data_IF_265284330944
#
_entry.id   IF_265284330944
#
_cell.length_a   1.000
_cell.length_b   1.000
_cell.length_c   1.000
_cell.angle_alpha   90.00
_cell.angle_beta   90.00
_cell.angle_gamma   90.00
#
_symmetry.space_group_name_H-M   'P 1'
#
loop_
_entity.id
_entity.type
_entity.pdbx_description
1 polymer ?
#
# COMPACT_ATOMS: atom_id res chain seq x y z
N UNK A 1 23.71 41.39 22.53
CA UNK A 1 24.60 41.21 21.59
C UNK A 1 24.07 40.58 20.76
N UNK A 2 24.38 41.26 19.58
CA UNK A 2 23.72 40.91 18.09
C UNK A 2 23.90 39.71 17.61
N UNK A 3 23.61 39.24 16.32
CA UNK A 3 23.44 38.20 14.97
C UNK A 3 22.58 37.06 15.16
N UNK A 4 22.82 36.52 14.19
CA UNK A 4 22.41 36.64 12.90
C UNK A 4 21.26 36.00 11.93
N UNK A 5 20.85 37.35 11.02
CA UNK A 5 20.17 36.46 9.92
C UNK A 5 20.78 35.59 9.07
N UNK A 6 19.54 34.72 8.05
CA UNK A 6 19.21 34.10 7.65
C UNK A 6 19.49 32.39 7.50
N UNK A 7 18.40 31.66 7.43
CA UNK A 7 17.81 30.21 7.56
C UNK A 7 16.94 30.24 6.87
N UNK A 8 16.86 29.65 5.74
CA UNK A 8 15.75 29.03 4.86
C UNK A 8 14.85 27.24 5.57
N UNK A 9 14.35 28.06 6.43
CA UNK A 9 13.54 27.11 7.34
C UNK A 9 12.98 25.73 7.31
N UNK A 10 14.39 24.93 7.07
CA UNK A 10 14.05 23.26 6.93
C UNK A 10 13.66 23.18 8.22
N UNK A 11 11.46 22.37 8.02
CA UNK A 11 11.02 21.94 8.94
C UNK A 11 11.59 20.77 9.09
N UNK A 12 13.08 20.35 9.28
CA UNK A 12 13.43 18.95 9.32
C UNK A 12 13.96 19.18 10.95
N UNK A 13 14.02 18.55 11.55
CA UNK A 13 14.83 18.46 12.95
C UNK A 13 16.33 18.46 12.95
N UNK A 14 16.85 19.45 13.85
CA UNK A 14 18.20 19.77 13.44
C UNK A 14 18.93 18.72 14.74
N UNK A 15 18.21 17.91 15.30
CA UNK A 15 18.28 16.73 16.23
C UNK A 15 17.53 15.42 16.57
N UNK A 16 17.13 14.89 17.49
CA UNK A 16 16.55 13.60 17.93
C UNK A 16 15.23 13.72 17.65
N UNK A 17 14.60 13.37 16.06
CA UNK A 17 12.94 12.96 16.59
C UNK A 17 12.35 12.46 17.21
N UNK A 18 11.58 13.09 17.71
CA UNK A 18 10.37 12.64 18.48
C UNK A 18 10.00 11.53 19.03
N UNK A 19 10.09 10.55 19.44
CA UNK A 19 10.03 9.33 19.49
C UNK A 19 7.86 8.87 19.06
N UNK A 20 7.01 9.41 19.54
CA UNK A 20 5.68 9.93 19.24
C UNK A 20 5.90 9.84 17.63
N UNK A 21 6.28 10.66 17.08
CA UNK A 21 6.16 11.43 15.70
C UNK A 21 6.93 10.30 14.93
N UNK A 22 7.83 9.51 15.09
CA UNK A 22 8.47 8.36 14.59
C UNK A 22 7.41 7.05 13.86
N UNK A 23 6.83 6.84 15.37
CA UNK A 23 5.70 5.91 15.60
C UNK A 23 4.76 6.60 14.62
N UNK A 24 4.33 7.69 14.71
CA UNK A 24 2.75 8.00 14.25
C UNK A 24 3.33 7.90 12.69
N UNK A 25 3.94 8.48 12.17
CA UNK A 25 4.88 8.23 10.96
C UNK A 25 4.96 6.44 10.50
N UNK A 26 5.40 5.65 11.23
CA UNK A 26 5.58 4.03 10.88
C UNK A 26 4.62 4.05 10.70
N UNK A 27 2.75 3.80 11.66
CA UNK A 27 2.08 3.53 11.50
C UNK A 27 1.14 3.53 9.81
N UNK A 28 1.91 4.60 9.09
CA UNK A 28 1.11 4.50 7.87
C UNK A 28 1.80 3.64 6.78
N UNK A 29 3.16 3.08 7.39
CA UNK A 29 3.70 1.71 6.68
C UNK A 29 3.21 0.82 7.31
N UNK A 30 2.18 0.74 8.02
CA UNK A 30 1.72 -0.40 8.86
C UNK A 30 0.16 -0.79 8.09
N UNK A 31 -0.48 -0.04 8.03
CA UNK A 31 -1.28 0.26 7.07
C UNK A 31 -1.33 -0.32 4.94
N UNK A 32 -0.29 0.20 4.90
CA UNK A 32 -0.10 0.05 3.73
C UNK A 32 0.91 -0.98 3.47
N UNK A 33 1.57 -1.70 4.07
CA UNK A 33 1.77 -3.48 3.88
C UNK A 33 0.71 -3.95 4.46
N UNK A 34 -0.55 -3.78 5.12
CA UNK A 34 -1.48 -5.08 5.53
C UNK A 34 -2.28 -4.82 4.36
N UNK A 35 -2.29 -3.51 3.18
CA UNK A 35 -3.09 -3.87 1.92
C UNK A 35 -2.42 -4.66 0.72
N UNK A 36 -1.07 -4.09 0.88
CA UNK A 36 -0.16 -5.27 -0.06
C UNK A 36 0.26 -6.65 0.22
N UNK A 37 -0.04 -7.20 1.44
CA UNK A 37 -0.22 -8.79 1.44
C UNK A 37 -1.55 -9.35 1.32
N UNK A 38 -2.66 -8.42 1.90
CA UNK A 38 -3.53 -9.02 1.24
C UNK A 38 -4.00 -9.17 -0.44
N UNK A 39 -3.24 -8.44 -0.87
CA UNK A 39 -3.59 -8.37 -2.47
C UNK A 39 -2.40 -9.29 -2.67
N UNK A 40 -1.07 -9.57 -2.66
CA UNK A 40 -0.07 -10.01 -3.11
C UNK A 40 0.06 -11.64 -2.93
N UNK A 41 -0.65 -11.90 -1.59
CA UNK A 41 -1.10 -13.25 -1.17
C UNK A 41 -1.75 -14.04 -1.37
N UNK A 42 -3.13 -13.44 -1.24
CA UNK A 42 -4.25 -14.06 -1.81
C UNK A 42 -4.82 -13.65 -2.94
N UNK A 43 -4.70 -12.93 -3.86
CA UNK A 43 -5.28 -12.37 -5.42
C UNK A 43 -4.76 -13.53 -6.18
N UNK A 44 -3.49 -14.23 -6.13
CA UNK A 44 -2.54 -14.68 -7.30
C UNK A 44 -4.16 -15.85 -7.31
N UNK A 45 -4.01 -16.66 -5.81
CA UNK A 45 -4.84 -17.71 -5.04
C UNK A 45 -6.48 -17.58 -5.95
N UNK A 46 -6.86 -16.58 -5.29
CA UNK A 46 -8.56 -16.28 -5.66
C UNK A 46 -8.47 -16.31 -7.67
N UNK A 47 -7.88 -15.87 -8.30
CA UNK A 47 -8.08 -15.51 -9.53
C UNK A 47 -7.30 -17.18 -10.30
N UNK A 48 -6.75 -17.91 -9.55
CA UNK A 48 -6.32 -19.28 -10.38
C UNK A 48 -7.21 -20.30 -10.08
N UNK A 49 -6.93 -19.96 -8.84
CA UNK A 49 -7.65 -21.80 -7.48
C UNK A 49 -8.93 -21.51 -7.69
N UNK A 50 -9.55 -20.26 -7.58
CA UNK A 50 -11.12 -20.31 -7.63
C UNK A 50 -12.03 -20.34 -9.08
N UNK A 51 -11.36 -18.86 -9.39
CA UNK A 51 -11.68 -18.47 -10.79
C UNK A 51 -11.31 -18.91 -12.22
N UNK A 52 -10.04 -19.59 -11.84
CA UNK A 52 -9.41 -20.77 -13.07
C UNK A 52 -8.99 -19.85 -13.97
N UNK A 53 -8.58 -18.78 -13.99
CA UNK A 53 -7.93 -18.10 -15.24
C UNK A 53 -6.65 -18.95 -14.89
N UNK A 54 -5.62 -18.95 -16.21
CA UNK A 54 -4.41 -19.46 -16.71
C UNK A 54 -2.97 -18.53 -15.51
N UNK A 55 -2.42 -19.30 -14.89
CA UNK A 55 -1.48 -18.38 -13.97
C UNK A 55 -0.50 -17.11 -14.55
N UNK A 56 -0.53 -17.38 -15.97
CA UNK A 56 0.52 -17.07 -17.04
C UNK A 56 -0.86 -15.52 -17.08
N UNK A 57 -1.70 -15.52 -16.86
CA UNK A 57 -2.81 -14.50 -17.19
C UNK A 57 -2.30 -13.39 -15.96
N UNK A 58 -2.76 -14.31 -14.86
CA UNK A 58 -2.55 -13.23 -13.53
C UNK A 58 -1.34 -12.90 -13.44
N UNK A 59 -0.50 -13.51 -13.64
CA UNK A 59 1.37 -13.41 -13.34
C UNK A 59 1.08 -11.91 -14.37
N UNK A 60 0.88 -12.22 -15.65
CA UNK A 60 1.12 -10.93 -16.88
C UNK A 60 0.02 -9.43 -16.56
N UNK A 61 -0.80 -9.93 -15.41
CA UNK A 61 -1.71 -8.61 -15.28
C UNK A 61 -0.47 -7.97 -14.09
N UNK A 62 -0.25 -8.36 -13.10
CA UNK A 62 0.65 -7.88 -12.40
C UNK A 62 2.09 -7.38 -12.73
N UNK A 63 2.89 -8.65 -13.67
CA UNK A 63 3.95 -7.58 -14.20
C UNK A 63 3.27 -6.36 -15.16
N UNK A 64 2.32 -6.16 -15.89
CA UNK A 64 1.44 -5.35 -16.38
C UNK A 64 1.54 -3.61 -15.18
N UNK A 65 1.01 -3.93 -14.33
CA UNK A 65 1.04 -2.95 -13.30
C UNK A 65 2.29 -2.65 -12.42
N UNK A 66 3.44 -3.90 -12.65
CA UNK A 66 4.53 -2.93 -12.14
C UNK A 66 5.07 -2.46 -13.42
N UNK A 67 4.86 -2.79 -14.45
CA UNK A 67 5.50 -1.93 -15.67
C UNK A 67 4.84 -0.01 -15.71
N UNK A 68 3.36 -0.41 -15.00
CA UNK A 68 2.96 0.87 -14.89
C UNK A 68 3.39 1.78 -13.57
N UNK A 69 3.80 1.15 -12.57
CA UNK A 69 4.86 1.68 -11.33
C UNK A 69 5.60 2.71 -11.50
N UNK A 70 6.30 1.91 -12.56
CA UNK A 70 7.54 2.09 -12.89
C UNK A 70 7.75 3.68 -13.80
N UNK A 71 6.59 3.77 -13.98
CA UNK A 71 6.13 5.58 -15.02
C UNK A 71 5.14 6.20 -13.57
N UNK A 72 4.46 5.96 -13.11
CA UNK A 72 3.58 6.32 -12.25
C UNK A 72 4.44 7.15 -10.73
N UNK A 73 5.50 6.08 -10.44
CA UNK A 73 5.93 6.47 -9.00
C UNK A 73 7.13 7.95 -9.31
N UNK A 74 7.50 7.74 -9.95
CA UNK A 74 8.67 9.12 -10.82
C UNK A 74 7.15 10.34 -10.78
N UNK A 75 6.38 10.08 -11.40
CA UNK A 75 4.96 11.05 -11.57
C UNK A 75 4.37 11.82 -10.46
N UNK A 76 3.97 11.00 -9.47
CA UNK A 76 3.52 11.36 -8.30
C UNK A 76 4.64 11.86 -7.57
N UNK A 77 5.61 11.24 -7.46
CA UNK A 77 7.30 12.14 -6.81
C UNK A 77 7.22 13.89 -7.04
N UNK A 78 7.29 14.06 -8.32
CA UNK A 78 7.30 15.28 -9.24
C UNK A 78 6.08 16.05 -8.73
N UNK A 79 4.81 15.61 -8.72
CA UNK A 79 3.56 16.19 -8.64
C UNK A 79 3.08 16.44 -6.71
N UNK A 80 3.46 15.25 -6.35
CA UNK A 80 3.43 15.93 -4.49
C UNK A 80 4.41 16.82 -4.41
N UNK A 81 5.88 16.95 -4.55
CA UNK A 81 6.54 17.49 -4.54
C UNK A 81 6.35 19.36 -5.37
N UNK A 82 5.35 19.60 -6.06
CA UNK A 82 5.00 20.89 -6.18
C UNK A 82 3.65 21.24 -6.06
N UNK A 83 3.20 20.77 -5.09
CA UNK A 83 2.02 20.53 -4.21
C UNK A 83 1.79 21.77 -3.40
N UNK A 84 0.97 22.98 -3.33
CA UNK A 84 0.70 23.60 -2.25
C UNK A 84 -0.56 23.72 -1.70
N UNK A 85 -0.54 23.07 -0.10
CA UNK A 85 -1.76 22.69 0.12
C UNK A 85 -1.91 23.61 1.04
N UNK A 86 -2.93 23.85 2.11
CA UNK A 86 -3.18 23.97 3.87
C UNK A 86 -2.73 22.95 4.77
N UNK A 87 -2.85 22.20 3.99
CA UNK A 87 -2.67 20.86 4.96
C UNK A 87 -1.29 20.47 4.57
N UNK A 88 -0.44 20.88 3.90
CA UNK A 88 0.94 20.83 3.91
C UNK A 88 1.03 20.07 2.13
N UNK A 89 2.40 19.71 2.12
CA UNK A 89 2.94 19.80 0.86
C UNK A 89 2.34 17.84 0.35
N UNK A 90 2.47 17.00 0.91
CA UNK A 90 2.17 15.63 1.06
C UNK A 90 1.37 14.92 1.29
N UNK A 91 0.70 15.61 2.39
CA UNK A 91 -0.55 14.84 3.31
C UNK A 91 -1.87 15.23 2.69
N UNK A 92 -2.33 15.80 1.50
CA UNK A 92 -3.77 16.06 1.11
C UNK A 92 -3.86 14.11 0.34
N UNK A 93 -2.44 13.93 -1.12
CA UNK A 93 -2.41 12.57 -1.01
C UNK A 93 -2.39 11.78 -0.57
N UNK A 94 -1.64 11.66 0.89
CA UNK A 94 -2.03 10.08 1.54
C UNK A 94 -3.07 10.45 2.14
N UNK A 95 -3.86 10.94 2.49
CA UNK A 95 -5.04 11.15 3.03
C UNK A 95 -6.11 10.77 1.92
N UNK A 96 -6.17 10.76 0.67
CA UNK A 96 -6.84 10.89 -0.47
C UNK A 96 -6.84 9.45 -0.79
N UNK A 97 -5.36 8.67 -0.88
CA UNK A 97 -5.43 7.36 -1.64
C UNK A 97 -5.87 6.37 -0.79
N UNK A 98 -6.39 6.14 0.34
CA UNK A 98 -7.19 5.04 0.88
C UNK A 98 -8.83 4.84 0.38
N UNK A 99 -9.38 6.24 0.32
CA UNK A 99 -10.36 5.46 -0.14
C UNK A 99 -10.73 4.78 -1.56
N UNK A 100 -10.19 5.14 -2.87
CA UNK A 100 -10.12 4.49 -4.00
C UNK A 100 -9.17 3.34 -3.90
N UNK A 101 -7.97 3.31 -2.98
CA UNK A 101 -7.42 1.81 -2.83
C UNK A 101 -8.56 0.91 -2.45
N UNK A 102 -8.99 1.19 -1.17
CA UNK A 102 -10.56 -0.36 -0.49
C UNK A 102 -11.29 -0.24 -1.89
N UNK A 103 -11.73 0.60 -2.83
CA UNK A 103 -12.85 -0.01 -4.11
C UNK A 103 -12.25 -0.35 -4.79
N UNK A 104 -11.18 -0.19 -5.55
CA UNK A 104 -9.95 -1.31 -6.12
C UNK A 104 -10.20 -2.42 -5.51
N UNK A 105 -9.76 -2.14 -4.33
CA UNK A 105 -9.50 -3.98 -3.52
C UNK A 105 -10.63 -4.94 -3.94
N UNK A 106 -12.11 -4.39 -3.32
CA UNK A 106 -12.89 -4.84 -3.27
C UNK A 106 -13.84 -4.89 -5.06
N UNK A 107 -13.32 -4.29 -5.66
CA UNK A 107 -13.96 -4.49 -6.98
C UNK A 107 -12.73 -6.04 -7.71
N UNK A 108 -11.44 -5.94 -7.08
CA UNK A 108 -10.79 -7.24 -7.61
C UNK A 108 -11.32 -8.35 -7.00
N UNK A 109 -11.47 -8.50 -5.68
CA UNK A 109 -12.32 -9.81 -5.28
C UNK A 109 -13.86 -9.43 -5.53
N UNK A 110 -14.64 -9.09 -6.07
CA UNK A 110 -15.80 -9.34 -6.37
C UNK A 110 -16.11 -8.22 -8.34
N UNK A 111 -15.82 -9.66 -9.08
CA UNK A 111 -15.75 -9.75 -10.14
C UNK A 111 -17.59 -9.64 -10.56
N UNK A 112 -17.57 -9.30 -12.05
CA UNK A 112 -19.27 -10.20 -12.14
C UNK A 112 -18.94 -11.59 -12.43
N UNK A 113 -20.18 -11.50 -12.28
CA UNK A 113 -20.30 -13.32 -12.81
C UNK A 113 -20.41 -13.23 -13.99
N UNK A 114 -20.00 -14.56 -14.92
CA UNK A 114 -19.84 -14.93 -16.12
C UNK A 114 -19.06 -14.26 -17.18
N UNK A 115 -17.81 -14.07 -16.26
CA UNK A 115 -16.96 -13.20 -17.13
C UNK A 115 -15.77 -14.25 -17.84
N UNK A 116 -15.81 -14.30 -18.81
CA UNK A 116 -14.44 -14.97 -19.49
C UNK A 116 -13.23 -14.99 -19.23
N UNK A 117 -12.23 -15.65 -19.59
CA UNK A 117 -11.17 -15.95 -18.68
C UNK A 117 -9.84 -14.44 -19.59
N UNK A 118 -10.59 -14.12 -20.56
CA UNK A 118 -9.63 -12.95 -21.31
C UNK A 118 -10.68 -11.49 -20.66
N UNK A 119 -11.59 -11.74 -20.08
CA UNK A 119 -12.68 -10.60 -19.34
C UNK A 119 -12.27 -10.35 -17.90
N UNK A 120 -11.35 -11.42 -17.44
CA UNK A 120 -11.11 -11.70 -15.98
C UNK A 120 -9.87 -10.74 -15.98
N UNK A 121 -9.44 -11.42 -17.09
CA UNK A 121 -7.53 -10.74 -17.40
C UNK A 121 -7.88 -9.55 -17.10
N UNK A 122 -8.80 -8.75 -18.49
CA UNK A 122 -8.55 -7.16 -18.48
C UNK A 122 -9.12 -6.49 -16.75
N UNK A 123 -10.29 -6.95 -16.15
CA UNK A 123 -10.85 -6.81 -15.36
C UNK A 123 -9.57 -6.57 -13.75
N UNK A 124 -8.39 -7.62 -13.70
CA UNK A 124 -7.74 -8.24 -13.25
C UNK A 124 -6.52 -6.68 -13.06
N UNK A 125 -6.30 -6.79 -14.65
CA UNK A 125 -5.10 -5.90 -14.78
C UNK A 125 -5.36 -4.54 -14.65
N UNK A 126 -6.85 -3.78 -14.78
CA UNK A 126 -7.26 -2.41 -14.72
C UNK A 126 -7.22 -2.37 -13.05
N UNK A 127 -8.16 -2.77 -12.38
CA UNK A 127 -7.91 -3.05 -10.70
C UNK A 127 -7.10 -3.04 -10.25
N UNK A 128 -5.71 -3.63 -10.97
CA UNK A 128 -4.68 -3.87 -10.09
C UNK A 128 -4.05 -2.16 -10.36
N UNK A 129 -3.69 -2.27 -11.88
CA UNK A 129 -3.28 -1.13 -11.89
C UNK A 129 -3.59 0.34 -11.67
N UNK A 130 -5.01 0.45 -11.59
CA UNK A 130 -5.54 1.29 -10.74
C UNK A 130 -4.97 1.50 -9.19
N UNK A 131 -5.20 0.53 -8.00
CA UNK A 131 -5.09 -0.21 -6.69
C UNK A 131 -3.59 0.44 -6.25
N UNK A 132 -2.66 0.25 -7.53
CA UNK A 132 -1.38 0.67 -7.18
C UNK A 132 -0.75 1.63 -7.51
N UNK A 133 -1.27 2.45 -8.63
CA UNK A 133 -1.42 3.80 -8.79
C UNK A 133 -1.76 4.32 -7.57
N UNK A 134 -2.79 4.23 -7.13
CA UNK A 134 -3.54 4.99 -5.68
C UNK A 134 -2.57 5.00 -4.71
N UNK A 135 -1.98 3.12 -4.32
CA UNK A 135 -1.07 3.12 -3.62
C UNK A 135 0.07 3.69 -3.37
N UNK A 136 0.86 4.26 -4.61
CA UNK A 136 1.90 4.76 -4.95
C UNK A 136 1.52 6.43 -4.58
N UNK A 137 0.43 7.19 -4.53
CA UNK A 137 0.09 8.27 -3.85
C UNK A 137 -0.06 8.33 -2.76
N UNK A 138 -0.03 7.17 -1.92
CA UNK A 138 0.23 7.39 -0.32
C UNK A 138 1.90 7.17 -0.44
N UNK A 139 2.36 5.84 -0.89
CA UNK A 139 3.56 4.95 -0.23
C UNK A 139 4.61 6.75 -0.78
N UNK A 140 4.86 7.04 -1.96
CA UNK A 140 5.60 7.93 -2.92
C UNK A 140 5.86 9.27 -1.86
N UNK A 141 5.31 10.20 -1.05
CA UNK A 141 4.78 10.90 -0.29
C UNK A 141 5.69 10.63 0.94
N UNK A 142 4.50 9.50 1.12
CA UNK A 142 5.08 8.85 3.04
C UNK A 142 6.56 8.45 2.84
N UNK A 143 7.46 7.35 2.14
CA UNK A 143 8.73 7.89 2.05
C UNK A 143 9.88 9.37 2.00
N UNK A 144 9.01 10.03 1.06
CA UNK A 144 9.68 11.04 1.18
C UNK A 144 9.52 12.41 2.20
N UNK A 145 8.51 12.12 2.50
CA UNK A 145 8.58 12.74 4.03
C UNK A 145 8.91 11.70 5.22
N UNK A 146 9.15 10.79 4.82
CA UNK A 146 10.26 10.45 6.28
C UNK A 146 11.63 10.54 6.38
N UNK A 147 12.32 10.44 4.67
CA UNK A 147 13.47 10.88 4.21
C UNK A 147 13.93 13.07 4.97
N UNK A 148 12.65 13.82 5.09
CA UNK A 148 12.54 14.84 5.20
C UNK A 148 12.32 14.80 6.79
N UNK A 149 12.10 14.27 7.66
CA UNK A 149 11.88 14.39 9.04
C UNK A 149 13.06 14.72 9.68
N UNK A 150 14.60 14.52 9.68
CA UNK A 150 15.48 14.96 10.02
C UNK A 150 16.90 15.04 9.02
N UNK A 151 17.43 16.00 9.64
CA UNK A 151 18.91 16.27 8.21
C UNK A 151 19.82 15.53 8.83
N UNK A 152 20.14 14.97 9.86
CA UNK A 152 21.15 13.60 10.30
C UNK A 152 20.85 12.52 9.84
N UNK A 153 21.77 12.02 9.16
CA UNK A 153 21.71 10.70 8.46
C UNK A 153 21.31 9.73 9.60
N UNK A 154 22.08 9.50 10.69
CA UNK A 154 21.72 8.01 11.63
C UNK A 154 20.10 8.34 12.35
N UNK A 155 19.60 9.42 12.21
CA UNK A 155 18.35 10.13 12.82
C UNK A 155 16.98 9.07 11.77
N UNK A 156 17.82 9.81 10.68
CA UNK A 156 16.78 9.59 8.94
C UNK A 156 16.75 7.39 9.09
N UNK A 157 18.18 7.00 9.58
CA UNK A 157 18.25 5.85 9.08
C UNK A 157 17.54 5.09 10.07
N UNK A 158 17.15 5.84 11.57
CA UNK A 158 16.88 4.81 12.64
C UNK A 158 14.91 4.67 12.45
N UNK A 159 14.61 6.53 12.08
CA UNK A 159 12.91 6.25 11.14
C UNK A 159 12.49 5.67 10.14
N UNK A 160 13.62 5.52 8.97
CA UNK A 160 12.99 3.84 8.67
C UNK A 160 13.01 2.81 8.82
N UNK A 161 14.00 2.79 9.94
CA UNK A 161 13.98 1.39 10.72
C UNK A 161 12.67 1.26 11.59
N UNK A 162 12.07 2.31 12.06
CA UNK A 162 11.32 1.73 12.52
C UNK A 162 9.86 1.93 12.29
N UNK A 163 9.44 2.85 10.82
CA UNK A 163 8.92 2.76 9.54
C UNK A 163 8.81 1.03 8.96
N UNK A 164 10.35 0.52 8.64
CA UNK A 164 10.39 -0.78 8.34
C UNK A 164 9.65 -1.90 9.22
N UNK A 165 9.93 -1.91 10.68
CA UNK A 165 9.45 -2.81 11.50
C UNK A 165 8.05 -2.22 11.84
N UNK A 166 7.34 -1.55 11.65
CA UNK A 166 6.38 -1.54 11.97
C UNK A 166 5.33 -2.02 10.65
N UNK A 167 6.31 -1.70 9.47
CA UNK A 167 5.30 -2.61 8.41
C UNK A 167 5.57 -4.07 8.31
N UNK A 168 6.65 -4.74 8.70
CA UNK A 168 7.04 -6.00 9.00
C UNK A 168 5.39 -6.32 10.22
N UNK A 169 5.54 -5.63 10.82
CA UNK A 169 4.60 -6.37 12.63
C UNK A 169 2.50 -6.09 11.51
N UNK A 170 2.31 -5.27 10.81
CA UNK A 170 1.41 -5.07 9.98
C UNK A 170 1.00 -6.48 9.27
N UNK A 171 2.46 -6.66 8.05
CA UNK A 171 2.24 -8.03 7.40
C UNK A 171 2.21 -9.17 8.22
N UNK A 172 3.01 -9.47 9.07
CA UNK A 172 3.45 -10.94 9.58
C UNK A 172 1.38 -10.96 10.70
N UNK A 173 0.64 -9.73 11.39
CA UNK A 173 -0.16 -9.22 11.90
C UNK A 173 -1.40 -9.94 11.14
N UNK A 174 -1.40 -9.10 10.15
CA UNK A 174 -2.70 -9.30 9.07
C UNK A 174 -2.43 -10.72 8.63
N UNK A 175 -1.26 -11.34 8.02
CA UNK A 175 -0.88 -12.37 7.77
C UNK A 175 -1.74 -13.95 8.38
N UNK A 176 -1.26 -13.62 9.71
CA UNK A 176 -2.19 -14.41 10.59
C UNK A 176 -3.56 -14.07 11.17
N UNK A 177 -3.88 -12.91 11.51
CA UNK A 177 -5.49 -12.64 11.25
C UNK A 177 -6.51 -13.09 9.95
N UNK A 178 -5.61 -13.02 9.08
CA UNK A 178 -6.32 -12.90 7.96
C UNK A 178 -6.77 -14.87 7.81
N UNK A 179 -5.45 -15.69 8.02
CA UNK A 179 -5.83 -17.17 7.76
C UNK A 179 -7.04 -17.89 9.10
N UNK A 180 -6.72 -16.93 10.36
CA UNK A 180 -7.10 -17.51 11.73
C UNK A 180 -8.65 -17.17 11.59
N UNK A 181 -9.18 -16.13 11.00
CA UNK A 181 -10.53 -15.07 10.70
C UNK A 181 -11.17 -15.21 9.83
N UNK A 182 -10.78 -15.16 8.44
CA UNK A 182 -11.17 -15.26 6.90
C UNK A 182 -11.39 -16.59 6.58
N UNK A 183 -9.85 -17.29 6.97
CA UNK A 183 -9.53 -18.43 6.48
C UNK A 183 -9.80 -19.71 7.00
N UNK A 184 -10.57 -19.94 8.11
CA UNK A 184 -10.38 -20.65 9.33
C UNK A 184 -10.89 -22.17 8.17
N UNK A 185 -10.29 -22.90 8.37
CA UNK A 185 -11.18 -24.66 8.17
C UNK A 185 -12.66 -24.26 8.65
N UNK A 186 -13.30 -24.75 7.32
CA UNK A 186 -14.22 -25.58 7.45
C UNK A 186 -15.00 -26.65 7.60
N UNK A 187 -16.31 -27.23 7.56
CA UNK A 187 -16.41 -28.28 7.38
C UNK A 187 -16.20 -28.73 5.73
N UNK A 188 -16.64 -27.51 5.06
CA UNK A 188 -16.92 -27.91 3.56
C UNK A 188 -15.84 -27.87 3.09
N UNK A 189 -14.44 -26.62 3.74
CA UNK A 189 -13.20 -26.57 2.80
C UNK A 189 -12.13 -27.15 4.19
N UNK A 190 -11.18 -28.00 3.87
CA UNK A 190 -10.48 -28.23 5.28
C UNK A 190 -9.03 -27.15 4.19
N UNK A 191 -8.73 -26.80 3.51
CA UNK A 191 -8.04 -25.03 3.42
C UNK A 191 -9.18 -24.57 3.07
N UNK A 192 -9.34 -22.92 4.50
CA UNK A 192 -10.50 -22.33 4.14
C UNK A 192 -10.02 -20.94 2.96
N UNK A 193 -8.78 -20.89 2.31
CA UNK A 193 -8.59 -20.39 1.41
C UNK A 193 -9.59 -20.86 0.08
N UNK A 194 -9.90 -21.72 0.23
CA UNK A 194 -10.85 -22.50 -1.25
C UNK A 194 -11.94 -21.73 -0.87
N UNK A 195 -12.50 -20.97 -0.10
CA UNK A 195 -13.47 -20.27 0.27
C UNK A 195 -13.57 -19.67 -0.41
N UNK A 196 -14.62 -19.36 -1.31
CA UNK A 196 -14.70 -17.90 -2.58
C UNK A 196 -15.26 -16.42 -1.89
N UNK A 197 -16.53 -16.94 -0.79
CA UNK A 197 -16.93 -16.22 0.05
C UNK A 197 -16.26 -15.27 0.99
N UNK A 198 -15.03 -15.47 1.61
CA UNK A 198 -14.41 -15.26 2.54
C UNK A 198 -13.18 -13.87 1.98
N UNK A 199 -13.30 -13.60 0.60
CA UNK A 199 -12.33 -13.08 0.00
C UNK A 199 -12.65 -11.82 0.18
N UNK A 200 -13.98 -11.20 -0.41
CA UNK A 200 -14.87 -10.20 -0.65
C UNK A 200 -15.15 -9.87 0.93
N UNK A 201 -15.13 -10.68 2.21
CA UNK A 201 -15.21 -10.12 3.51
C UNK A 201 -13.55 -9.90 4.00
N UNK A 202 -12.87 -10.26 3.68
CA UNK A 202 -11.44 -9.75 3.97
C UNK A 202 -11.10 -8.01 2.90
N UNK A 203 -12.01 -7.95 2.14
CA UNK A 203 -11.51 -6.93 1.34
C UNK A 203 -12.31 -5.45 1.61
N UNK A 204 -13.14 -5.92 2.77
CA UNK A 204 -13.68 -4.81 3.23
C UNK A 204 -13.41 -4.50 4.93
#
# INVERSE_FOLDING_TARGET
>A
MQANSNGTGSSAFAGRVPQTLKITYAFGAMAETVIYIAFNSFNFFFYTNILGIPGTMAGLAVTIALIFDAITDPLIGTISDRWHSRLGRRHPFMFAAPLPVMFCLFMIYSPPEDLSNFNLFLWLTVFTVTMRSCISLFHVPHLALGAELSSHYIERSRVMSINTLMGALGTLGFSFLALSLFFSPSEEYSNGMLNASAYPRMAI
#
